data_IF_614998414978
#
_entry.id   IF_614998414978
#
_cell.length_a   1.000
_cell.length_b   1.000
_cell.length_c   1.000
_cell.angle_alpha   90.00
_cell.angle_beta   90.00
_cell.angle_gamma   90.00
#
_symmetry.space_group_name_H-M   'P 1'
#
loop_
_entity.id
_entity.type
_entity.pdbx_description
1 polymer ?
#
# COMPACT_ATOMS: atom_id res chain seq x y z
N UNK A 1 27.83 -29.84 -11.78
CA UNK A 1 27.85 -28.89 -12.78
C UNK A 1 26.68 -28.18 -12.88
N UNK A 2 25.66 -28.65 -14.03
CA UNK A 2 24.48 -28.31 -14.78
C UNK A 2 23.54 -27.80 -13.67
N UNK A 3 23.57 -28.64 -12.45
CA UNK A 3 23.02 -28.33 -12.06
C UNK A 3 22.71 -26.61 -11.04
N UNK A 4 23.70 -26.18 -11.37
CA UNK A 4 23.87 -24.46 -10.73
C UNK A 4 23.53 -23.77 -11.67
N UNK A 5 23.34 -24.08 -12.97
CA UNK A 5 22.28 -23.27 -14.18
C UNK A 5 21.18 -23.23 -13.24
N UNK A 6 20.58 -24.49 -12.97
CA UNK A 6 18.92 -24.79 -12.99
C UNK A 6 18.71 -23.44 -11.93
N UNK A 7 19.62 -24.00 -10.83
CA UNK A 7 19.13 -22.88 -9.06
C UNK A 7 19.21 -21.58 -9.91
N UNK A 8 20.46 -20.90 -10.30
CA UNK A 8 20.25 -19.85 -11.12
C UNK A 8 19.09 -19.11 -11.61
N UNK A 9 18.63 -19.95 -12.70
CA UNK A 9 17.35 -19.82 -13.38
C UNK A 9 16.04 -19.40 -12.69
N UNK A 10 15.80 -20.31 -11.26
CA UNK A 10 14.77 -20.27 -10.32
C UNK A 10 14.79 -19.02 -9.86
N UNK A 11 16.12 -18.29 -9.32
CA UNK A 11 16.24 -16.89 -8.47
C UNK A 11 15.78 -16.04 -9.39
N UNK A 12 16.07 -16.43 -10.86
CA UNK A 12 15.88 -14.86 -11.91
C UNK A 12 14.09 -14.89 -11.71
N UNK A 13 13.32 -16.25 -11.89
CA UNK A 13 11.78 -15.98 -11.43
C UNK A 13 11.11 -15.71 -10.60
N UNK A 14 12.07 -15.76 -9.58
CA UNK A 14 11.53 -15.41 -8.28
C UNK A 14 11.52 -13.72 -8.06
N UNK A 15 12.80 -13.46 -8.70
CA UNK A 15 12.45 -11.98 -9.13
C UNK A 15 11.48 -11.48 -9.75
N UNK A 16 10.98 -12.24 -10.72
CA UNK A 16 9.82 -11.49 -11.87
C UNK A 16 8.72 -11.45 -11.16
N UNK A 17 8.31 -11.93 -9.92
CA UNK A 17 6.99 -11.91 -9.44
C UNK A 17 7.09 -10.90 -8.74
N UNK A 18 7.22 -9.47 -9.01
CA UNK A 18 7.05 -8.17 -8.89
C UNK A 18 5.30 -7.88 -9.09
N UNK A 19 4.43 -8.10 -7.95
CA UNK A 19 3.24 -7.72 -8.42
C UNK A 19 3.13 -6.18 -7.62
N UNK A 20 2.02 -5.42 -7.97
CA UNK A 20 1.89 -3.92 -7.22
C UNK A 20 1.62 -4.37 -6.09
N UNK A 21 2.35 -3.97 -5.07
CA UNK A 21 2.24 -3.54 -3.64
C UNK A 21 1.00 -2.99 -3.11
N UNK A 22 0.68 -2.36 -3.97
CA UNK A 22 -0.39 -1.60 -3.16
C UNK A 22 -1.11 -0.58 -4.64
N UNK A 23 -2.70 -0.97 -4.38
CA UNK A 23 -3.30 -0.45 -5.47
C UNK A 23 -4.91 0.00 -4.61
N UNK A 24 -5.73 0.28 -5.51
CA UNK A 24 -7.12 0.78 -4.77
C UNK A 24 -8.16 0.21 -5.93
N UNK A 25 -9.17 0.54 -5.33
CA UNK A 25 -10.41 0.32 -6.35
C UNK A 25 -11.64 1.69 -5.79
N UNK A 26 -12.21 1.71 -6.88
CA UNK A 26 -13.17 2.52 -6.81
C UNK A 26 -14.60 2.04 -7.09
N UNK A 27 -15.67 2.23 -5.97
CA UNK A 27 -16.61 1.93 -6.40
C UNK A 27 -17.96 2.97 -5.80
N UNK A 28 -18.66 3.37 -6.83
CA UNK A 28 -19.45 4.89 -6.16
C UNK A 28 -18.50 5.96 -5.69
N UNK A 29 -18.65 6.15 -4.55
CA UNK A 29 -18.01 7.33 -3.49
C UNK A 29 -16.97 6.27 -2.44
N UNK A 30 -16.98 5.23 -2.69
CA UNK A 30 -16.22 4.11 -1.58
C UNK A 30 -14.95 3.96 -2.39
N UNK A 31 -14.11 3.96 -1.91
CA UNK A 31 -12.65 3.61 -2.19
C UNK A 31 -11.86 2.88 -1.40
N UNK A 32 -11.57 1.54 -1.77
CA UNK A 32 -10.92 0.35 -1.02
C UNK A 32 -9.58 0.38 -1.50
N UNK A 33 -8.48 0.34 -0.45
CA UNK A 33 -7.02 0.82 -0.73
C UNK A 33 -6.71 -0.85 -0.11
N UNK A 34 -5.68 -1.45 -0.71
CA UNK A 34 -4.97 -2.69 -0.66
C UNK A 34 -3.09 -2.70 -0.82
N UNK A 35 -3.37 -3.41 0.38
CA UNK A 35 -2.02 -3.47 0.77
C UNK A 35 -1.00 -4.61 0.86
N UNK A 36 0.33 -4.81 -0.15
CA UNK A 36 0.95 -5.91 0.01
C UNK A 36 1.68 -5.74 1.50
N UNK A 37 1.53 -6.48 2.13
CA UNK A 37 2.80 -6.45 3.65
C UNK A 37 2.67 -7.93 4.50
N UNK A 38 3.56 -8.41 3.59
CA UNK A 38 3.99 -9.92 4.03
C UNK A 38 4.65 -9.48 5.44
N UNK A 39 4.11 -10.27 6.08
CA UNK A 39 4.64 -10.58 7.34
C UNK A 39 4.28 -9.75 8.54
N UNK A 40 3.46 -8.24 8.11
CA UNK A 40 3.10 -7.27 8.89
C UNK A 40 1.79 -8.01 9.69
N UNK A 41 2.16 -7.45 11.05
CA UNK A 41 0.93 -8.13 12.95
C UNK A 41 0.07 -7.03 12.33
N UNK A 42 0.17 -5.82 12.02
CA UNK A 42 -0.90 -4.50 12.11
C UNK A 42 -0.66 -3.99 11.13
N UNK A 43 -1.66 -3.31 10.39
CA UNK A 43 -1.45 -2.07 9.21
C UNK A 43 -2.48 -1.16 9.51
N UNK A 44 -2.55 0.40 9.28
CA UNK A 44 -3.33 1.29 10.04
C UNK A 44 -2.84 2.27 8.65
N UNK A 45 -4.30 2.93 8.42
CA UNK A 45 -4.39 3.60 7.11
C UNK A 45 -4.86 5.07 7.74
N UNK A 46 -4.05 6.27 7.54
CA UNK A 46 -4.11 7.32 8.18
C UNK A 46 -4.43 8.07 6.67
N UNK A 47 -5.64 9.39 6.79
CA UNK A 47 -5.89 9.76 5.74
C UNK A 47 -6.56 11.70 6.08
N UNK A 48 -5.77 12.46 5.28
CA UNK A 48 -6.18 13.90 5.13
C UNK A 48 -8.00 14.39 5.24
N UNK A 49 -8.73 13.04 5.32
CA UNK A 49 -9.97 13.44 5.44
C UNK A 49 -10.94 13.82 6.37
N UNK A 50 -10.08 12.89 7.69
CA UNK A 50 -10.38 13.03 9.03
C UNK A 50 -8.90 13.16 9.45
N UNK A 51 -8.43 14.68 9.38
CA UNK A 51 -7.13 14.65 10.15
C UNK A 51 -6.15 13.58 10.73
N UNK A 52 -6.24 12.47 9.89
CA UNK A 52 -5.19 11.03 9.78
C UNK A 52 -5.34 10.38 10.98
N UNK A 53 -6.85 10.24 11.46
CA UNK A 53 -7.42 9.32 12.47
C UNK A 53 -6.79 7.61 11.97
N UNK A 54 -6.61 7.11 12.98
CA UNK A 54 -5.97 6.02 12.71
C UNK A 54 -7.37 4.97 12.01
N UNK A 55 -7.24 4.31 11.08
CA UNK A 55 -8.33 3.27 10.68
C UNK A 55 -7.53 1.99 10.16
N UNK A 56 -7.38 1.06 11.35
CA UNK A 56 -7.18 -0.65 11.28
C UNK A 56 -7.81 -0.63 10.06
N UNK A 57 -6.58 -1.38 9.29
CA UNK A 57 -7.26 -2.29 8.00
C UNK A 57 -7.09 -3.48 8.84
N UNK A 58 -8.37 -4.31 7.25
CA UNK A 58 -8.48 -5.63 7.58
C UNK A 58 -8.14 -6.59 6.97
N UNK A 59 -7.54 -8.09 7.09
CA UNK A 59 -6.89 -8.95 6.19
C UNK A 59 -7.72 -9.17 5.15
N UNK A 60 -7.40 -9.49 3.68
CA UNK A 60 -7.72 -9.52 2.87
C UNK A 60 -7.18 -10.62 1.59
N UNK A 61 -6.18 -11.49 2.66
CA UNK A 61 -5.21 -12.61 2.36
C UNK A 61 -4.50 -12.77 2.57
N UNK A 62 -3.61 -13.61 2.61
CA UNK A 62 -2.11 -14.07 3.59
C UNK A 62 -1.59 -12.79 3.85
N UNK A 63 -1.26 -12.39 2.83
CA UNK A 63 0.01 -10.78 3.34
C UNK A 63 -0.72 -9.56 2.65
N UNK A 64 -2.54 -9.39 2.09
CA UNK A 64 -2.56 -8.57 1.87
C UNK A 64 -3.61 -8.04 2.57
N UNK A 65 -4.06 -6.74 3.26
CA UNK A 65 -4.77 -6.11 3.62
C UNK A 65 -5.41 -4.62 3.20
N UNK A 66 -6.52 -4.37 3.76
CA UNK A 66 -7.88 -3.61 2.80
C UNK A 66 -8.42 -2.68 4.04
N UNK A 67 -8.17 -1.08 3.13
CA UNK A 67 -9.41 -0.75 4.28
C UNK A 67 -9.96 0.33 2.98
N UNK A 68 -11.61 0.21 3.63
CA UNK A 68 -11.83 1.45 2.94
C UNK A 68 -12.03 2.65 3.10
N UNK A 69 -12.78 3.65 2.20
CA UNK A 69 -12.87 5.33 3.47
C UNK A 69 -14.25 5.76 1.59
N UNK A 70 -15.09 6.60 2.49
CA UNK A 70 -15.80 7.34 1.72
C UNK A 70 -15.02 8.75 1.19
N UNK A 71 -14.96 8.66 -0.12
CA UNK A 71 -13.56 10.11 -0.59
C UNK A 71 -14.88 10.19 -2.04
N UNK A 72 -14.95 11.61 -1.93
CA UNK A 72 -15.05 12.16 -3.28
C UNK A 72 -14.43 13.44 -3.33
N UNK A 73 -13.22 13.54 -2.86
CA UNK A 73 -12.63 14.46 -3.06
C UNK A 73 -11.28 13.91 -3.01
N UNK A 74 -10.28 14.68 -3.27
CA UNK A 74 -8.75 14.54 -3.34
C UNK A 74 -8.20 14.58 -1.61
N UNK A 75 -7.42 13.51 -0.95
CA UNK A 75 -6.65 13.63 -0.26
C UNK A 75 -5.70 13.11 -0.23
N UNK A 76 -4.66 13.30 1.21
CA UNK A 76 -3.43 12.52 1.46
C UNK A 76 -3.50 11.41 2.30
N UNK A 77 -2.40 10.57 1.95
CA UNK A 77 -2.60 9.18 3.07
C UNK A 77 -1.48 8.86 3.24
N UNK A 78 -1.11 7.57 4.29
CA UNK A 78 -0.04 6.79 4.57
C UNK A 78 -0.80 5.91 5.13
N UNK A 79 0.74 5.03 5.56
CA UNK A 79 0.24 3.59 6.41
C UNK A 79 1.16 3.20 7.46
N UNK A 80 0.35 3.16 8.58
CA UNK A 80 1.23 2.32 9.26
C UNK A 80 1.62 1.00 9.64
N UNK A 81 2.43 0.24 9.67
CA UNK A 81 2.97 -0.97 9.31
C UNK A 81 3.53 -1.23 10.61
N UNK A 82 3.03 -1.92 11.61
CA UNK A 82 3.47 -2.27 13.18
C UNK A 82 3.97 -1.35 13.30
N UNK A 83 3.63 -0.13 13.73
CA UNK A 83 4.34 0.98 14.18
C UNK A 83 4.77 1.90 13.66
N UNK A 84 5.92 1.74 12.77
CA UNK A 84 6.37 2.49 11.38
C UNK A 84 5.30 3.19 10.59
N UNK A 85 6.15 4.35 10.11
CA UNK A 85 5.10 5.01 9.28
C UNK A 85 5.63 4.24 7.66
N UNK A 86 4.52 4.27 6.77
CA UNK A 86 4.96 3.40 5.63
C UNK A 86 4.27 3.97 4.25
N UNK A 87 5.15 5.10 3.31
CA UNK A 87 4.49 5.18 2.27
C UNK A 87 4.77 4.56 0.81
N UNK A 88 3.69 3.61 0.78
CA UNK A 88 3.62 2.65 -0.99
C UNK A 88 4.01 3.77 -1.65
N UNK A 89 4.61 2.80 -3.30
CA UNK A 89 4.64 2.94 -4.53
C UNK A 89 3.23 3.70 -4.49
N UNK A 90 2.89 4.81 -5.16
CA UNK A 90 1.58 5.88 -5.09
C UNK A 90 2.14 6.67 -6.80
N UNK A 91 0.74 6.70 -7.46
CA UNK A 91 0.79 7.15 -8.61
C UNK A 91 0.91 9.07 -8.51
N UNK A 92 0.94 9.68 -7.27
CA UNK A 92 0.52 10.89 -6.83
C UNK A 92 1.37 11.28 -5.45
N UNK A 93 2.66 12.09 -5.31
CA UNK A 93 2.99 12.10 -4.08
C UNK A 93 2.71 13.43 -3.81
N UNK A 94 2.69 14.01 -2.10
CA UNK A 94 2.92 15.47 -2.09
C UNK A 94 3.77 15.15 -1.09
N UNK A 95 5.12 16.19 -1.20
CA UNK A 95 6.25 16.60 0.05
C UNK A 95 5.62 17.53 0.88
N UNK A 96 5.92 17.20 2.31
CA UNK A 96 5.12 17.72 3.55
C UNK A 96 6.54 19.13 3.71
N UNK A 97 6.23 19.60 4.60
CA UNK A 97 7.26 21.00 4.92
C UNK A 97 8.71 20.75 5.81
N UNK A 98 8.75 19.13 6.07
CA UNK A 98 9.72 18.17 6.47
C UNK A 98 10.32 17.00 5.59
N UNK A 99 10.32 17.25 4.47
CA UNK A 99 10.61 16.59 3.57
C UNK A 99 10.02 15.28 3.22
N UNK A 100 9.10 14.40 3.70
CA UNK A 100 8.58 13.24 3.55
C UNK A 100 7.36 13.47 2.30
N UNK A 101 7.34 12.30 2.39
CA UNK A 101 6.03 12.25 1.25
C UNK A 101 4.84 11.47 1.86
N UNK A 102 4.18 12.11 1.00
CA UNK A 102 2.55 11.47 1.35
C UNK A 102 1.60 10.95 -0.13
N UNK A 103 1.25 10.19 -0.03
CA UNK A 103 0.43 9.90 -1.17
C UNK A 103 -0.53 10.75 -0.91
N UNK A 104 -1.13 10.85 -2.68
CA UNK A 104 -2.41 11.63 -3.14
C UNK A 104 -2.91 10.66 -3.83
N UNK A 105 -4.51 10.57 -3.27
CA UNK A 105 -5.61 9.43 -3.73
C UNK A 105 -6.72 11.55 -4.40
N UNK A 106 -6.40 11.03 -6.13
CA UNK A 106 -7.04 11.86 -6.67
C UNK A 106 -8.06 11.36 -7.40
N UNK A 107 -9.57 11.30 -7.80
CA UNK A 107 -10.77 11.15 -7.90
C UNK A 107 -10.59 11.26 -9.26
N UNK A 108 -11.25 10.15 -10.33
CA UNK A 108 -11.40 10.45 -12.04
C UNK A 108 -12.78 10.87 -11.94
#
# INVERSE_FOLDING_TARGET
MKIFFLIMAVAALGLGGCTAAHYYERQSDRVTFYLQAPGAQQVVFACSLDEYNPHPAGKAGDSRWKVSVTAGSEFRYFYIVDGAVYVPDCKFYEKDDFGSRNCVYVPE
#
